data_IF_137517579274
#
_entry.id   IF_137517579274
#
_cell.length_a   1.000
_cell.length_b   1.000
_cell.length_c   1.000
_cell.angle_alpha   90.00
_cell.angle_beta   90.00
_cell.angle_gamma   90.00
#
_symmetry.space_group_name_H-M   'P 1'
#
loop_
_entity.id
_entity.type
_entity.pdbx_description
1 polymer ?
#
# COMPACT_ATOMS: atom_id res chain seq x y z
N UNK A 1 -20.48 -22.37 9.67
CA UNK A 1 -20.44 -21.95 7.99
C UNK A 1 -19.16 -22.81 7.99
N UNK A 2 -19.11 -23.40 6.58
CA UNK A 2 -17.66 -23.91 6.25
C UNK A 2 -16.32 -22.95 6.35
N UNK A 3 -15.89 -23.52 6.89
CA UNK A 3 -14.24 -22.74 6.66
C UNK A 3 -14.04 -23.13 5.58
N UNK A 4 -13.42 -21.38 5.31
CA UNK A 4 -13.05 -20.83 3.88
C UNK A 4 -11.06 -21.11 3.87
N UNK A 5 -10.82 -21.97 3.02
CA UNK A 5 -9.73 -22.11 2.57
C UNK A 5 -8.83 -21.43 1.39
N UNK A 6 -8.31 -20.81 1.98
CA UNK A 6 -7.16 -19.58 1.22
C UNK A 6 -5.88 -19.62 1.17
N UNK A 7 -5.58 -19.25 -0.23
CA UNK A 7 -3.76 -19.12 -0.47
C UNK A 7 -3.24 -17.76 -0.25
N UNK A 8 -1.81 -17.69 -0.34
CA UNK A 8 -1.73 -15.96 0.08
C UNK A 8 -0.25 -16.16 -1.50
N UNK A 9 -0.62 -14.75 -1.90
CA UNK A 9 0.55 -14.30 -2.90
C UNK A 9 1.04 -13.42 -2.56
N UNK A 10 2.37 -13.33 -1.40
CA UNK A 10 2.76 -12.03 -1.04
C UNK A 10 2.79 -12.30 0.29
N UNK A 11 3.78 -12.81 1.28
CA UNK A 11 4.01 -13.11 2.68
C UNK A 11 4.41 -11.37 2.59
N UNK A 12 3.85 -10.72 2.48
CA UNK A 12 5.04 -9.47 2.66
C UNK A 12 4.01 -8.78 4.45
N UNK A 13 4.39 -7.32 4.73
CA UNK A 13 3.50 -6.53 5.59
C UNK A 13 1.96 -6.90 5.47
N UNK A 14 1.39 -7.04 4.05
CA UNK A 14 -0.30 -6.74 4.39
C UNK A 14 -0.39 -8.60 4.41
N UNK A 15 0.46 -9.03 3.44
CA UNK A 15 -0.39 -10.74 3.51
C UNK A 15 -0.27 -11.09 4.98
N UNK A 16 1.19 -11.29 5.44
CA UNK A 16 1.07 -12.53 6.41
C UNK A 16 0.95 -11.45 8.14
N UNK A 17 1.33 -9.99 7.75
CA UNK A 17 1.07 -9.11 8.86
C UNK A 17 -0.17 -8.58 9.33
N UNK A 18 -0.84 -8.23 8.32
CA UNK A 18 -2.37 -7.34 7.97
C UNK A 18 -3.80 -8.28 7.97
N UNK A 19 -3.50 -9.14 7.16
CA UNK A 19 -4.50 -9.96 6.49
C UNK A 19 -4.49 -11.35 7.20
N UNK A 20 -3.52 -12.46 7.27
CA UNK A 20 -2.98 -13.54 7.80
C UNK A 20 -3.69 -13.56 9.23
N UNK A 21 -2.96 -12.61 10.31
CA UNK A 21 -3.35 -12.56 11.55
C UNK A 21 -5.07 -13.60 11.61
N UNK A 22 -5.50 -12.96 10.60
CA UNK A 22 -7.31 -13.21 10.94
C UNK A 22 -7.75 -14.53 10.88
N UNK A 23 -7.10 -15.56 10.61
CA UNK A 23 -7.13 -16.50 10.76
C UNK A 23 -6.50 -17.06 12.36
N UNK A 24 -5.77 -17.10 12.58
CA UNK A 24 -5.21 -17.45 13.92
C UNK A 24 -6.34 -16.66 15.38
N UNK A 25 -7.07 -15.39 14.53
CA UNK A 25 -8.21 -15.13 15.46
C UNK A 25 -9.42 -15.79 15.51
N UNK A 26 -9.76 -16.49 14.15
CA UNK A 26 -10.84 -16.85 13.92
C UNK A 26 -10.63 -18.50 12.94
N UNK A 27 -9.67 -18.93 13.94
CA UNK A 27 -9.13 -20.97 12.68
C UNK A 27 -10.79 -21.37 12.57
N UNK A 28 -11.86 -21.01 12.99
CA UNK A 28 -12.89 -21.92 12.02
C UNK A 28 -13.32 -20.95 11.48
N UNK A 29 -13.19 -20.05 10.88
CA UNK A 29 -13.55 -19.07 9.40
C UNK A 29 -12.45 -19.46 8.21
N UNK A 30 -10.92 -19.30 8.53
CA UNK A 30 -10.33 -19.46 7.64
C UNK A 30 -9.07 -20.18 7.86
N UNK A 31 -8.52 -20.43 6.95
CA UNK A 31 -7.26 -21.25 7.27
C UNK A 31 -6.42 -21.24 5.68
N UNK A 32 -5.06 -20.86 5.72
CA UNK A 32 -4.31 -20.24 4.72
C UNK A 32 -3.68 -21.98 4.80
N UNK A 33 -3.96 -22.66 3.17
CA UNK A 33 -3.75 -23.84 2.49
C UNK A 33 -2.36 -23.90 2.06
N UNK A 34 -1.76 -22.76 1.78
CA UNK A 34 -0.73 -22.50 0.46
C UNK A 34 -0.20 -21.22 0.42
N UNK A 35 1.19 -20.94 0.40
CA UNK A 35 1.89 -19.61 0.49
C UNK A 35 2.83 -19.21 -0.99
N UNK A 36 2.95 -18.47 -1.69
CA UNK A 36 3.64 -17.75 -2.39
C UNK A 36 4.68 -17.09 -2.16
N UNK A 37 5.70 -16.81 -1.65
CA UNK A 37 6.79 -15.48 -1.66
C UNK A 37 8.11 -15.81 -2.20
N UNK A 38 8.74 -14.77 -2.92
CA UNK A 38 9.88 -14.92 -3.18
C UNK A 38 10.87 -14.62 -2.24
N UNK A 39 10.83 -14.13 -1.05
CA UNK A 39 11.68 -14.29 -0.28
C UNK A 39 11.68 -15.58 0.64
N UNK A 40 12.77 -16.53 0.87
CA UNK A 40 12.24 -17.47 1.98
C UNK A 40 12.77 -17.44 3.14
N UNK A 41 12.92 -16.39 3.54
CA UNK A 41 13.10 -16.34 5.41
C UNK A 41 11.57 -16.25 5.34
N UNK A 42 10.84 -15.33 4.53
CA UNK A 42 9.59 -14.86 5.23
C UNK A 42 8.69 -15.51 4.22
N UNK A 43 8.65 -16.78 3.33
CA UNK A 43 7.81 -18.00 2.89
C UNK A 43 8.27 -18.81 3.98
N UNK A 44 9.48 -19.65 4.73
CA UNK A 44 9.79 -20.31 5.90
C UNK A 44 9.13 -19.51 6.74
N UNK A 45 8.92 -18.15 7.49
CA UNK A 45 7.86 -18.36 8.25
C UNK A 45 6.81 -18.11 8.61
N UNK A 46 6.80 -17.95 7.20
CA UNK A 46 4.48 -17.46 7.13
C UNK A 46 4.45 -19.52 6.76
N UNK A 47 4.91 -20.20 6.43
CA UNK A 47 5.06 -21.49 6.55
C UNK A 47 5.09 -22.71 7.96
N UNK A 48 5.77 -21.77 8.93
CA UNK A 48 6.31 -21.83 10.34
C UNK A 48 4.82 -21.64 11.04
N UNK A 49 4.58 -20.03 10.98
CA UNK A 49 3.38 -19.89 11.64
C UNK A 49 1.79 -20.35 11.15
N UNK A 50 1.99 -20.76 10.15
CA UNK A 50 0.54 -21.56 9.31
C UNK A 50 0.71 -22.98 9.51
N UNK A 51 1.81 -23.72 9.93
CA UNK A 51 1.63 -25.28 9.65
C UNK A 51 1.81 -26.20 8.22
N UNK A 52 2.26 -24.83 7.06
CA UNK A 52 2.58 -25.15 6.04
C UNK A 52 3.39 -26.05 5.48
N UNK A 53 3.28 -27.80 4.94
CA UNK A 53 4.35 -28.70 4.47
C UNK A 53 5.21 -27.85 3.45
N UNK A 54 6.25 -28.38 3.06
CA UNK A 54 6.92 -27.64 1.91
C UNK A 54 6.44 -28.25 0.66
N UNK A 55 5.89 -28.49 0.16
CA UNK A 55 4.52 -28.70 -0.93
C UNK A 55 3.87 -28.05 -1.12
N UNK A 56 3.71 -26.87 0.17
CA UNK A 56 2.56 -26.10 0.54
C UNK A 56 3.15 -24.60 0.06
N UNK A 57 4.57 -24.74 -0.03
CA UNK A 57 5.12 -23.11 -0.28
C UNK A 57 5.96 -22.94 -1.30
N UNK A 58 5.84 -21.98 -2.25
CA UNK A 58 6.12 -21.82 -4.10
C UNK A 58 6.93 -20.59 -3.81
N UNK A 59 8.01 -20.45 -4.20
CA UNK A 59 8.57 -19.32 -4.78
C UNK A 59 8.22 -17.72 -5.49
N UNK A 60 7.32 -18.93 -6.51
CA UNK A 60 6.64 -17.55 -7.14
C UNK A 60 5.21 -17.78 -7.76
N UNK A 61 4.46 -17.00 -7.64
CA UNK A 61 2.68 -16.79 -7.82
C UNK A 61 2.70 -18.04 -8.89
N UNK A 62 3.34 -17.94 -9.80
CA UNK A 62 3.50 -18.61 -11.57
C UNK A 62 2.96 -20.27 -10.63
N UNK A 63 4.25 -20.72 -10.03
CA UNK A 63 4.30 -22.08 -9.91
C UNK A 63 3.02 -22.65 -8.81
N UNK A 64 2.60 -21.51 -7.81
CA UNK A 64 1.51 -21.89 -7.17
C UNK A 64 0.37 -21.97 -7.98
N UNK A 65 0.15 -21.48 -9.12
CA UNK A 65 -1.20 -21.18 -9.77
C UNK A 65 -1.14 -22.37 -10.87
N UNK A 66 -0.29 -22.96 -10.90
CA UNK A 66 -0.11 -23.90 -11.92
C UNK A 66 -0.24 -25.21 -11.25
N UNK A 67 -0.75 -25.66 -10.14
CA UNK A 67 -0.73 -26.32 -9.10
C UNK A 67 -2.32 -26.56 -9.04
N UNK A 68 -2.92 -27.50 -9.03
CA UNK A 68 -4.37 -27.46 -8.19
C UNK A 68 -4.73 -27.89 -6.85
N UNK A 69 -4.64 -26.37 -5.93
CA UNK A 69 -4.78 -26.70 -4.90
C UNK A 69 -6.07 -26.34 -4.35
N UNK A 70 -7.31 -27.18 -3.85
CA UNK A 70 -7.86 -27.38 -2.99
C UNK A 70 -8.05 -25.87 -1.75
N UNK A 71 -8.46 -24.36 -2.53
CA UNK A 71 -8.54 -23.48 -2.20
C UNK A 71 -10.51 -22.53 -2.42
N UNK A 72 -10.57 -22.12 -1.44
CA UNK A 72 -12.07 -21.18 -2.33
C UNK A 72 -11.69 -19.82 -2.48
N UNK A 73 -10.09 -19.18 -2.08
CA UNK A 73 -10.12 -17.88 -2.10
C UNK A 73 -8.71 -17.30 -2.26
N UNK A 74 -7.65 -16.51 -2.89
CA UNK A 74 -6.61 -16.00 -3.12
C UNK A 74 -6.46 -14.67 -2.41
N UNK A 75 -5.55 -14.20 -1.82
CA UNK A 75 -5.65 -13.20 -0.98
C UNK A 75 -4.19 -12.52 -1.83
N UNK A 76 -4.20 -11.86 -2.53
CA UNK A 76 -2.97 -11.02 -3.51
C UNK A 76 -2.43 -10.11 -3.28
N UNK A 77 -1.10 -9.72 -2.62
CA UNK A 77 -0.51 -9.02 -1.61
C UNK A 77 0.39 -8.62 -2.09
N UNK A 78 1.17 -8.61 -3.33
CA UNK A 78 2.27 -8.53 -3.85
C UNK A 78 2.65 -6.92 -3.87
N UNK A 79 3.09 -6.29 -4.85
CA UNK A 79 3.76 -4.91 -5.77
C UNK A 79 2.25 -4.49 -6.25
N UNK A 80 1.83 -3.42 -6.75
CA UNK A 80 1.13 -2.91 -7.12
C UNK A 80 1.07 -3.37 -8.45
N UNK A 81 2.34 -2.80 -9.69
CA UNK A 81 2.14 -3.61 -10.47
C UNK A 81 2.09 -4.86 -11.25
N UNK A 82 2.35 -6.06 -10.32
CA UNK A 82 2.32 -7.53 -9.92
C UNK A 82 0.96 -7.54 -9.78
N UNK A 83 0.06 -6.88 -9.40
CA UNK A 83 -1.20 -7.39 -8.93
C UNK A 83 -2.42 -8.34 -10.20
N UNK A 84 -2.54 -7.60 -11.65
CA UNK A 84 -3.03 -8.01 -12.65
C UNK A 84 -2.94 -9.12 -12.97
N UNK A 85 -1.85 -9.63 -13.10
CA UNK A 85 -1.70 -11.15 -13.43
C UNK A 85 -1.82 -12.20 -12.60
N UNK A 86 -1.58 -12.24 -11.61
CA UNK A 86 -1.79 -13.57 -10.62
C UNK A 86 -2.84 -13.13 -10.49
N UNK A 87 -3.74 -12.02 -10.35
CA UNK A 87 -5.74 -11.97 -10.25
C UNK A 87 -6.12 -12.41 -11.15
N UNK A 88 -6.18 -12.50 -12.27
CA UNK A 88 -6.67 -13.03 -13.74
C UNK A 88 -6.31 -14.58 -13.39
N UNK A 89 -5.23 -14.87 -13.16
CA UNK A 89 -4.71 -16.24 -13.16
C UNK A 89 -5.98 -17.24 -12.13
N UNK A 90 -5.85 -16.38 -10.76
CA UNK A 90 -6.26 -17.03 -10.22
C UNK A 90 -7.69 -17.06 -10.12
N UNK A 91 -8.38 -16.10 -10.91
CA UNK A 91 -9.81 -16.17 -11.23
C UNK A 91 -10.04 -17.16 -12.04
N UNK A 92 -9.23 -17.27 -13.06
CA UNK A 92 -9.63 -18.48 -14.33
C UNK A 92 -9.07 -19.75 -13.59
N UNK A 93 -8.46 -20.21 -12.62
CA UNK A 93 -8.27 -21.03 -11.69
C UNK A 93 -9.91 -21.56 -10.45
N UNK A 94 -10.74 -20.52 -10.95
CA UNK A 94 -11.98 -20.62 -10.33
C UNK A 94 -11.61 -19.99 -8.41
N UNK A 95 -10.74 -19.68 -8.26
CA UNK A 95 -10.73 -18.84 -6.80
C UNK A 95 -11.22 -17.16 -6.75
N UNK A 96 -11.87 -17.22 -5.49
CA UNK A 96 -12.41 -15.60 -4.96
C UNK A 96 -11.45 -14.71 -5.02
N UNK A 97 -11.13 -13.79 -5.24
CA UNK A 97 -10.13 -12.81 -4.56
C UNK A 97 -10.22 -11.91 -3.95
N UNK A 98 -9.38 -11.46 -2.78
CA UNK A 98 -9.23 -10.54 -1.97
C UNK A 98 -7.55 -10.20 -2.39
N UNK A 99 -8.20 -8.54 -3.19
CA UNK A 99 -6.65 -7.77 -3.70
C UNK A 99 -6.43 -6.75 -2.73
N UNK A 100 -5.39 -6.24 -2.81
CA UNK A 100 -4.73 -5.54 -2.30
C UNK A 100 -5.12 -4.52 -2.74
N UNK A 101 -4.97 -2.62 -2.59
CA UNK A 101 -4.89 -1.91 -3.23
C UNK A 101 -3.40 -0.90 -3.38
N UNK A 102 -3.33 -0.44 -4.77
CA UNK A 102 -4.42 -0.02 -5.41
C UNK A 102 -4.61 -0.95 -6.28
N UNK A 103 -5.59 -1.71 -7.33
CA UNK A 103 -6.03 -2.55 -8.09
C UNK A 103 -5.15 -2.64 -8.96
N UNK A 104 -4.95 -1.54 -9.93
CA UNK A 104 -3.56 -1.53 -10.55
C UNK A 104 -3.77 0.19 -10.95
N UNK A 105 -1.97 0.43 -11.41
CA UNK A 105 -2.25 1.24 -12.26
C UNK A 105 -2.69 1.73 -13.64
N UNK A 106 -3.14 0.56 -14.60
CA UNK A 106 -4.03 0.78 -15.86
C UNK A 106 -4.71 0.73 -15.91
N UNK A 107 -5.82 1.67 -16.30
CA UNK A 107 -7.20 1.52 -15.70
C UNK A 107 -8.04 0.35 -16.81
N UNK A 108 -7.25 0.01 -17.96
CA UNK A 108 -7.38 -1.17 -18.51
C UNK A 108 -7.65 -2.60 -17.94
N UNK A 109 -6.24 -2.23 -17.16
CA UNK A 109 -6.16 -3.64 -16.54
C UNK A 109 -7.50 -3.61 -15.51
N UNK A 110 -7.96 -2.91 -14.67
CA UNK A 110 -8.85 -2.80 -13.86
C UNK A 110 -10.17 -3.04 -14.54
N UNK A 111 -10.35 -2.57 -15.73
CA UNK A 111 -11.53 -2.95 -16.08
C UNK A 111 -11.76 -4.54 -16.21
N UNK A 112 -10.32 -5.20 -17.04
CA UNK A 112 -10.12 -6.36 -17.83
C UNK A 112 -10.63 -6.83 -16.46
N UNK A 113 -9.92 -6.95 -15.36
CA UNK A 113 -10.30 -8.06 -13.91
C UNK A 113 -11.31 -7.93 -13.52
N UNK A 114 -12.23 -6.79 -13.96
CA UNK A 114 -13.33 -7.05 -13.20
C UNK A 114 -14.21 -7.79 -14.42
N UNK A 115 -13.88 -7.90 -15.41
CA UNK A 115 -14.81 -8.42 -16.64
C UNK A 115 -14.34 -9.67 -16.29
N UNK A 116 -13.65 -9.94 -16.52
CA UNK A 116 -13.24 -11.73 -16.33
C UNK A 116 -13.62 -12.34 -14.79
N UNK A 117 -13.58 -11.14 -13.36
CA UNK A 117 -14.44 -11.78 -12.37
C UNK A 117 -15.82 -12.03 -12.50
N UNK A 118 -16.68 -11.33 -13.35
CA UNK A 118 -17.88 -11.67 -14.10
C UNK A 118 -18.32 -12.71 -14.58
N UNK A 119 -17.43 -12.67 -15.35
CA UNK A 119 -17.52 -14.08 -16.60
C UNK A 119 -17.19 -15.37 -15.93
N UNK A 120 -16.31 -15.45 -14.82
CA UNK A 120 -15.83 -16.67 -14.32
C UNK A 120 -17.27 -16.31 -12.60
N UNK A 121 -18.11 -16.02 -12.59
CA UNK A 121 -18.77 -15.70 -11.59
C UNK A 121 -17.85 -15.71 -10.09
N UNK A 122 -17.10 -15.10 -10.08
CA UNK A 122 -15.82 -15.04 -8.90
C UNK A 122 -16.26 -13.91 -8.27
N UNK A 123 -16.46 -13.18 -6.76
CA UNK A 123 -16.11 -12.72 -5.98
C UNK A 123 -14.54 -11.85 -6.10
N UNK A 124 -14.58 -10.28 -6.85
CA UNK A 124 -13.14 -9.48 -6.51
C UNK A 124 -13.28 -8.14 -5.41
N UNK A 125 -12.48 -8.55 -4.62
CA UNK A 125 -12.86 -8.13 -3.45
C UNK A 125 -11.36 -6.80 -3.56
N UNK A 126 -11.60 -5.36 -3.83
CA UNK A 126 -10.21 -4.50 -3.54
C UNK A 126 -10.41 -4.08 -1.87
N UNK A 127 -9.10 -4.27 -1.27
CA UNK A 127 -9.10 -3.90 0.03
C UNK A 127 -9.44 -2.68 0.57
N UNK A 128 -10.05 -1.85 -0.02
CA UNK A 128 -10.42 -0.31 0.53
C UNK A 128 -10.79 -0.57 1.78
N UNK A 129 -9.79 -0.60 2.91
CA UNK A 129 -10.05 -1.12 4.38
C UNK A 129 -10.77 -0.05 5.08
N UNK A 130 -10.53 1.49 4.16
CA UNK A 130 -10.93 2.65 5.41
C UNK A 130 -12.92 2.44 5.53
N UNK A 131 -13.20 1.99 4.32
CA UNK A 131 -15.05 1.91 4.52
C UNK A 131 -15.34 1.31 5.86
N UNK A 132 -14.51 0.19 5.99
CA UNK A 132 -14.85 -0.28 6.76
C UNK A 132 -14.29 0.17 8.73
N UNK A 133 -13.67 1.34 8.77
CA UNK A 133 -13.51 1.54 9.75
C UNK A 133 -14.53 2.19 11.09
N UNK A 134 -14.30 2.34 12.02
CA UNK A 134 -15.44 2.95 12.56
C UNK A 134 -15.70 4.43 12.10
N UNK A 135 -14.83 5.12 12.08
CA UNK A 135 -14.95 6.77 12.19
C UNK A 135 -15.11 6.80 11.04
N UNK A 136 -15.16 6.09 9.82
CA UNK A 136 -15.36 6.46 8.28
C UNK A 136 -17.23 6.06 8.02
N UNK A 137 -17.39 5.07 8.34
CA UNK A 137 -18.79 4.23 8.68
C UNK A 137 -19.87 5.17 9.53
N UNK A 138 -19.13 5.75 10.79
CA UNK A 138 -20.33 6.70 11.70
C UNK A 138 -20.78 7.90 10.52
N UNK A 139 -19.30 8.44 10.12
CA UNK A 139 -19.38 9.58 8.99
C UNK A 139 -20.53 9.15 8.18
N UNK A 140 -20.35 8.24 7.13
CA UNK A 140 -21.48 8.09 6.22
C UNK A 140 -23.17 7.56 6.83
N UNK A 141 -23.01 6.90 8.18
CA UNK A 141 -24.11 6.60 8.89
C UNK A 141 -25.21 7.97 9.01
N UNK A 142 -24.51 9.02 9.52
CA UNK A 142 -24.70 10.17 9.86
C UNK A 142 -25.56 11.11 8.60
N UNK A 143 -24.80 10.99 7.37
CA UNK A 143 -25.08 11.25 6.12
C UNK A 143 -26.37 10.46 5.70
N UNK A 144 -26.27 9.43 5.62
CA UNK A 144 -27.38 8.49 4.89
C UNK A 144 -28.55 8.20 5.83
N UNK A 145 -28.64 8.58 7.12
CA UNK A 145 -29.67 9.16 8.39
C UNK A 145 -29.98 10.80 8.35
N UNK A 146 -29.21 11.48 7.20
CA UNK A 146 -29.99 12.65 6.47
C UNK A 146 -29.98 13.78 7.98
N UNK A 147 -28.73 13.27 8.80
CA UNK A 147 -28.95 14.10 10.29
C UNK A 147 -28.17 15.61 9.92
N UNK A 148 -27.34 16.05 8.77
CA UNK A 148 -26.67 17.15 8.42
C UNK A 148 -27.03 17.80 6.81
N UNK A 149 -28.64 17.48 6.36
CA UNK A 149 -28.89 17.77 5.61
C UNK A 149 -27.73 17.16 3.77
N UNK A 150 -28.25 17.96 3.23
CA UNK A 150 -27.43 18.03 1.94
C UNK A 150 -26.33 18.42 2.07
N UNK A 151 -25.49 17.20 1.07
CA UNK A 151 -23.74 17.65 1.61
C UNK A 151 -23.56 18.89 0.51
N UNK A 152 -22.60 20.10 0.81
CA UNK A 152 -22.19 21.11 0.07
C UNK A 152 -20.92 20.80 -0.37
N UNK A 153 -20.14 20.33 0.82
CA UNK A 153 -18.93 20.11 0.47
C UNK A 153 -17.88 19.18 1.22
N UNK A 154 -17.12 18.68 0.83
CA UNK A 154 -16.43 18.02 1.59
C UNK A 154 -14.67 18.10 1.47
N UNK A 155 -14.01 18.62 3.19
CA UNK A 155 -12.73 18.91 2.25
C UNK A 155 -11.51 17.58 3.15
N UNK A 156 -10.83 16.79 2.77
CA UNK A 156 -10.26 15.91 2.90
C UNK A 156 -8.39 15.84 3.15
N UNK A 157 -7.60 16.09 3.85
CA UNK A 157 -6.31 16.37 3.65
C UNK A 157 -5.52 14.82 4.52
N UNK A 158 -4.75 14.50 3.45
CA UNK A 158 -3.68 13.46 3.69
C UNK A 158 -2.33 14.13 4.03
N UNK A 159 -2.61 13.88 5.49
CA UNK A 159 -0.91 14.11 5.85
C UNK A 159 -0.21 12.91 6.16
N UNK A 160 0.77 12.76 5.44
CA UNK A 160 1.59 11.59 4.73
C UNK A 160 2.24 11.21 6.01
N UNK A 161 2.78 11.86 6.71
CA UNK A 161 4.19 12.16 7.59
C UNK A 161 5.70 12.17 6.69
N UNK A 162 6.66 13.40 6.71
CA UNK A 162 8.16 13.33 6.33
C UNK A 162 8.88 12.27 6.13
N UNK A 163 9.02 11.22 7.30
CA UNK A 163 9.34 10.07 7.57
C UNK A 163 8.95 9.06 6.73
N UNK A 164 7.44 8.64 6.72
CA UNK A 164 6.76 7.97 5.83
C UNK A 164 6.40 7.83 4.20
N UNK A 165 6.65 9.35 3.87
CA UNK A 165 7.10 9.92 2.46
C UNK A 165 8.38 9.94 2.22
N UNK A 166 9.41 9.97 3.04
CA UNK A 166 10.99 9.73 2.58
C UNK A 166 11.06 8.41 2.60
N UNK A 167 10.69 7.17 3.05
CA UNK A 167 10.45 6.11 4.12
C UNK A 167 9.60 5.16 2.16
N UNK A 168 8.77 5.53 1.81
CA UNK A 168 8.00 4.96 0.99
C UNK A 168 7.72 5.32 -0.53
N UNK A 169 8.09 6.72 -0.49
CA UNK A 169 8.20 7.67 -1.70
C UNK A 169 9.55 8.47 -2.37
N UNK A 170 10.32 8.36 -1.33
CA UNK A 170 11.52 9.45 -1.87
C UNK A 170 13.08 7.59 -1.85
N UNK A 171 12.83 7.20 -0.72
CA UNK A 171 13.77 5.72 -1.27
C UNK A 171 12.81 4.45 -1.31
N UNK A 172 12.06 3.99 -1.13
CA UNK A 172 11.02 3.27 -1.29
C UNK A 172 10.66 2.47 -2.33
N UNK A 173 9.74 1.57 -2.46
CA UNK A 173 9.52 0.52 -3.40
C UNK A 173 8.64 1.70 -4.38
N UNK A 174 8.02 2.39 -3.97
CA UNK A 174 6.83 3.65 -4.96
C UNK A 174 7.45 4.97 -4.98
N UNK A 175 8.83 5.06 -5.27
CA UNK A 175 9.52 6.42 -5.46
C UNK A 175 9.26 6.72 -6.80
N UNK A 176 9.08 5.91 -8.00
CA UNK A 176 9.33 6.36 -9.30
C UNK A 176 8.20 5.59 -9.74
N UNK A 177 7.34 6.55 -10.87
CA UNK A 177 5.95 6.35 -11.36
C UNK A 177 5.98 5.48 -12.30
N UNK A 178 7.32 5.52 -13.26
CA UNK A 178 7.60 4.65 -14.38
C UNK A 178 7.18 3.35 -13.81
N UNK A 179 7.79 2.47 -12.98
CA UNK A 179 8.34 1.47 -12.46
C UNK A 179 7.32 0.98 -11.28
N UNK A 180 6.38 2.07 -10.82
CA UNK A 180 5.33 1.83 -9.83
C UNK A 180 3.91 2.84 -9.52
N UNK A 181 3.04 2.92 -9.24
CA UNK A 181 1.80 3.18 -9.15
C UNK A 181 2.40 5.22 -9.08
N UNK A 182 1.50 6.13 -9.38
CA UNK A 182 1.83 7.34 -8.62
C UNK A 182 1.75 7.43 -7.90
N UNK A 183 2.01 8.21 -6.62
CA UNK A 183 1.81 8.29 -5.46
C UNK A 183 0.16 8.93 -4.69
N UNK A 184 -0.09 9.41 -5.73
CA UNK A 184 -1.53 9.61 -5.49
C UNK A 184 -2.34 8.51 -5.39
N UNK A 185 -2.41 7.50 -6.35
CA UNK A 185 -2.89 6.15 -6.40
C UNK A 185 -2.67 5.43 -5.07
N UNK A 186 -1.15 5.22 -5.19
CA UNK A 186 -0.44 4.28 -4.34
C UNK A 186 -1.08 4.85 -2.74
N UNK A 187 -0.82 5.83 -2.60
CA UNK A 187 -0.85 6.52 -0.90
C UNK A 187 -2.60 7.10 -0.71
N UNK A 188 -3.17 7.48 -1.56
CA UNK A 188 -4.41 7.90 -1.70
C UNK A 188 -5.42 7.66 -2.35
N UNK A 189 -5.46 6.61 -3.10
CA UNK A 189 -7.05 5.70 -3.42
C UNK A 189 -7.83 5.53 -2.50
N UNK A 190 -7.41 4.84 -1.08
CA UNK A 190 -8.44 5.24 -0.22
C UNK A 190 -8.66 6.53 0.38
N UNK A 191 -8.15 7.68 -0.28
CA UNK A 191 -9.10 8.71 -0.08
C UNK A 191 -9.66 9.52 -0.73
N UNK A 192 -9.50 9.27 -2.05
CA UNK A 192 -10.74 9.25 -3.16
C UNK A 192 -11.41 8.50 -3.41
N UNK A 193 -11.12 6.96 -2.73
CA UNK A 193 -12.15 5.77 -2.54
C UNK A 193 -13.52 6.58 -1.53
N UNK A 194 -12.59 6.90 0.03
CA UNK A 194 -14.12 7.67 0.85
C UNK A 194 -14.77 8.78 0.41
N UNK A 195 -13.96 9.65 -0.79
CA UNK A 195 -14.54 10.70 -1.30
C UNK A 195 -15.97 10.49 -1.86
N UNK A 196 -15.76 9.21 -2.68
CA UNK A 196 -16.66 8.62 -3.59
C UNK A 196 -17.88 8.04 -2.62
N UNK A 197 -16.85 7.13 -1.79
CA UNK A 197 -18.04 6.61 -0.85
C UNK A 197 -18.99 7.57 0.23
N UNK A 198 -18.25 8.51 0.62
CA UNK A 198 -19.39 9.88 2.13
C UNK A 198 -20.33 10.40 0.61
N UNK A 199 -20.06 11.11 -0.55
CA UNK A 199 -20.80 11.85 -1.70
C UNK A 199 -21.90 10.75 -2.15
N UNK A 200 -21.24 9.61 -2.57
CA UNK A 200 -22.49 8.38 -3.13
C UNK A 200 -23.35 8.93 -4.41
N UNK A 201 -22.09 9.87 -5.76
CA UNK A 201 -22.58 10.25 -6.34
C UNK A 201 -21.32 10.86 -7.46
N UNK A 202 -22.10 10.35 -8.97
CA UNK A 202 -21.00 10.40 -9.85
C UNK A 202 -20.50 11.75 -9.50
N UNK A 203 -18.90 12.06 -9.75
CA UNK A 203 -17.97 13.14 -9.98
C UNK A 203 -18.40 13.14 -11.81
N UNK A 204 -18.59 14.38 -11.78
CA UNK A 204 -18.14 15.03 -13.18
C UNK A 204 -17.28 15.70 -13.99
N UNK A 205 -16.81 16.34 -12.78
CA UNK A 205 -15.34 17.25 -13.03
C UNK A 205 -14.25 16.93 -12.06
N UNK A 206 -12.95 16.52 -12.41
CA UNK A 206 -11.91 16.71 -11.78
C UNK A 206 -10.53 17.32 -11.79
N UNK A 207 -9.71 18.08 -11.50
CA UNK A 207 -8.96 19.03 -11.54
C UNK A 207 -7.96 18.44 -10.47
N UNK A 208 -6.64 18.33 -10.73
CA UNK A 208 -5.76 18.21 -9.86
C UNK A 208 -4.51 18.68 -10.52
N UNK A 209 -4.02 19.38 -9.63
CA UNK A 209 -2.08 19.84 -9.57
C UNK A 209 -1.33 18.99 -8.50
N UNK A 210 0.55 18.84 -8.69
CA UNK A 210 0.89 18.44 -7.73
C UNK A 210 2.31 18.38 -8.05
N UNK A 211 3.36 18.52 -7.76
CA UNK A 211 4.84 18.67 -7.87
C UNK A 211 5.93 17.86 -7.43
N UNK A 212 6.93 17.67 -7.53
CA UNK A 212 7.96 17.16 -6.70
C UNK A 212 8.91 18.18 -6.59
N UNK A 213 8.61 18.77 -5.11
CA UNK A 213 9.44 20.57 -4.86
C UNK A 213 10.92 20.26 -4.12
N UNK A 214 10.39 19.45 -3.31
CA UNK A 214 11.60 19.21 -2.08
C UNK A 214 12.18 18.42 -2.45
N UNK A 215 12.14 16.84 -2.55
CA UNK A 215 13.11 15.75 -2.39
C UNK A 215 14.13 15.50 -3.94
N UNK A 216 14.59 16.74 -4.48
CA UNK A 216 15.35 16.74 -5.35
C UNK A 216 16.72 17.38 -5.33
N UNK A 217 17.05 17.33 -6.06
CA UNK A 217 19.16 17.69 -5.68
C UNK A 217 19.10 19.03 -6.02
N UNK A 218 18.94 19.55 -6.63
CA UNK A 218 19.04 20.89 -6.55
C UNK A 218 18.61 21.65 -4.85
N UNK A 219 17.82 20.91 -4.06
CA UNK A 219 17.77 21.30 -2.75
C UNK A 219 18.66 20.86 -1.77
N UNK A 220 19.50 19.80 -2.07
CA UNK A 220 20.46 18.46 -1.58
C UNK A 220 21.38 20.00 -0.81
N UNK A 221 21.54 19.32 0.29
CA UNK A 221 22.93 19.98 1.26
C UNK A 221 24.26 20.35 0.67
N UNK A 222 24.90 21.31 1.00
CA UNK A 222 26.14 21.69 0.15
C UNK A 222 27.47 20.57 0.72
N UNK A 223 27.53 19.95 0.23
CA UNK A 223 28.38 18.88 0.34
C UNK A 223 28.03 17.35 1.19
N UNK A 224 26.74 17.60 1.08
CA UNK A 224 26.04 15.96 1.94
C UNK A 224 26.64 15.22 0.85
N UNK A 225 26.89 13.96 1.50
CA UNK A 225 26.98 12.68 0.63
C UNK A 225 25.84 12.08 -0.07
N UNK A 226 26.32 10.94 -1.07
CA UNK A 226 25.04 10.29 -1.71
C UNK A 226 24.29 9.31 -0.98
N UNK A 227 24.79 9.24 0.29
CA UNK A 227 24.21 8.01 1.32
C UNK A 227 24.20 8.75 2.84
N UNK A 228 23.32 8.86 3.61
CA UNK A 228 23.50 9.20 4.68
C UNK A 228 24.09 8.62 5.60
N UNK A 229 25.24 7.88 6.05
CA UNK A 229 26.10 7.22 7.00
C UNK A 229 27.05 7.65 6.31
N UNK A 230 27.46 7.98 5.06
CA UNK A 230 28.96 8.76 4.41
C UNK A 230 29.78 9.58 4.96
N UNK A 231 29.36 10.05 6.48
CA UNK A 231 29.98 11.38 7.29
C UNK A 231 29.11 12.65 6.53
N UNK A 232 27.61 12.31 6.84
CA UNK A 232 26.80 13.83 6.16
C UNK A 232 27.01 14.72 7.48
N UNK A 233 27.58 15.97 7.27
CA UNK A 233 28.27 16.70 7.66
C UNK A 233 26.81 17.96 8.75
N UNK A 234 25.27 17.73 7.88
CA UNK A 234 24.23 17.74 8.73
C UNK A 234 23.67 16.74 9.58
N UNK A 235 24.23 15.99 9.84
CA UNK A 235 23.36 14.63 10.51
C UNK A 235 22.46 14.74 11.44
N UNK A 236 22.85 15.73 12.50
CA UNK A 236 22.10 15.96 13.40
C UNK A 236 21.02 17.07 13.33
N UNK A 237 21.14 17.65 12.81
CA UNK A 237 19.94 18.79 12.33
C UNK A 237 19.26 18.27 11.11
N UNK A 238 19.42 17.36 10.53
CA UNK A 238 18.85 16.29 8.94
C UNK A 238 17.79 15.95 9.63
N UNK A 239 16.57 16.41 9.62
CA UNK A 239 14.98 15.80 9.81
C UNK A 239 14.88 14.24 8.99
N UNK A 240 15.45 14.01 8.20
CA UNK A 240 15.48 12.79 6.76
C UNK A 240 16.32 11.46 6.82
N UNK A 241 18.02 11.84 7.87
CA UNK A 241 19.02 11.26 8.35
C UNK A 241 18.48 10.00 8.41
N UNK A 242 18.75 8.71 7.23
CA UNK A 242 18.22 7.54 7.33
C UNK A 242 18.93 6.94 8.80
N UNK A 243 20.04 6.91 8.91
CA UNK A 243 20.31 6.53 10.15
C UNK A 243 19.85 6.86 11.64
N UNK A 244 19.77 7.86 11.48
CA UNK A 244 18.96 8.41 12.63
C UNK A 244 17.75 8.27 12.82
N UNK A 245 16.52 7.93 11.90
CA UNK A 245 15.63 7.61 12.12
C UNK A 245 15.85 5.98 11.83
N UNK A 246 16.12 5.07 11.32
CA UNK A 246 16.18 3.68 11.16
C UNK A 246 16.69 3.02 12.93
N UNK A 247 17.99 3.33 13.50
CA UNK A 247 18.32 3.07 14.26
C UNK A 247 18.17 3.83 15.65
N UNK A 248 16.88 4.54 15.54
CA UNK A 248 16.47 5.33 16.68
C UNK A 248 14.81 4.80 16.38
N UNK A 249 14.12 6.07 16.69
CA UNK A 249 12.61 5.82 16.66
C UNK A 249 11.79 5.65 15.79
N UNK A 250 12.28 5.19 14.28
CA UNK A 250 12.38 4.49 13.23
C UNK A 250 12.16 3.57 13.21
N UNK A 251 13.61 2.28 14.26
CA UNK A 251 13.65 1.13 14.39
C UNK A 251 12.59 0.24 13.78
N UNK A 252 11.57 0.04 13.98
CA UNK A 252 10.33 -0.77 14.10
C UNK A 252 9.84 -0.67 12.49
N UNK A 253 10.39 -0.15 11.35
CA UNK A 253 10.55 0.56 9.79
C UNK A 253 11.45 -0.83 8.92
N UNK A 254 12.42 -0.78 9.69
CA UNK A 254 13.55 -1.81 9.20
C UNK A 254 13.03 -2.87 8.71
N UNK A 255 12.37 -3.65 9.23
CA UNK A 255 11.48 -4.66 8.96
C UNK A 255 11.00 -4.60 7.01
N UNK A 256 10.22 -3.13 6.63
CA UNK A 256 10.19 -3.06 5.62
C UNK A 256 10.81 -3.80 4.33
N UNK A 257 12.62 -3.30 5.16
CA UNK A 257 13.22 -3.28 3.95
C UNK A 257 14.75 -4.22 4.23
N UNK A 258 15.10 -5.13 5.51
CA UNK A 258 15.55 -6.16 5.76
C UNK A 258 14.96 -6.85 6.33
N UNK A 259 15.47 -8.35 6.78
CA UNK A 259 14.97 -9.24 7.37
C UNK A 259 16.00 -9.67 8.50
N UNK A 260 17.17 -8.70 8.56
CA UNK A 260 17.77 -8.71 9.92
C UNK A 260 18.10 -7.06 10.38
N UNK A 261 17.34 -7.84 11.40
CA UNK A 261 16.77 -6.59 12.55
C UNK A 261 17.64 -6.14 13.41
N UNK A 262 18.50 -6.86 13.28
CA UNK A 262 20.04 -6.41 14.21
C UNK A 262 20.26 -5.01 13.87
N UNK A 263 21.34 -4.56 15.00
CA UNK A 263 21.83 -2.99 14.52
C UNK A 263 22.67 -2.99 13.28
N UNK A 264 23.24 -4.23 12.99
CA UNK A 264 24.40 -4.85 12.27
C UNK A 264 23.69 -4.86 11.02
N UNK A 265 22.75 -5.39 10.85
CA UNK A 265 22.05 -5.67 9.55
C UNK A 265 21.23 -4.56 9.00
N UNK A 266 20.77 -3.89 10.02
CA UNK A 266 20.08 -2.67 9.67
C UNK A 266 21.01 -1.53 8.88
N UNK A 267 22.34 -1.54 9.43
CA UNK A 267 23.22 -1.02 9.27
C UNK A 267 23.48 -1.00 7.63
N UNK A 268 24.21 -2.66 7.80
CA UNK A 268 24.68 -3.20 6.29
C UNK A 268 23.11 -2.73 5.45
N UNK A 269 22.07 -2.98 5.64
CA UNK A 269 20.72 -2.76 4.80
C UNK A 269 20.91 -0.99 4.32
N UNK A 270 21.40 -0.48 4.89
CA UNK A 270 21.22 1.07 4.72
C UNK A 270 22.48 0.99 3.83
N UNK A 271 23.57 0.76 4.25
CA UNK A 271 24.68 0.33 2.80
C UNK A 271 24.75 0.29 1.49
N UNK A 272 23.63 -1.01 1.88
CA UNK A 272 23.65 -1.42 0.48
C UNK A 272 21.99 -1.94 0.18
N UNK A 273 21.40 -1.19 0.21
CA UNK A 273 20.17 -0.13 -0.36
C UNK A 273 19.60 1.01 -0.89
N UNK A 274 18.21 1.30 -1.26
CA UNK A 274 18.12 2.54 -1.46
C UNK A 274 17.54 3.44 0.05
N UNK A 275 17.33 2.88 1.13
CA UNK A 275 16.82 2.96 2.10
C UNK A 275 18.08 3.81 2.97
N UNK A 276 19.40 4.14 2.62
CA UNK A 276 20.05 4.84 3.12
C UNK A 276 20.64 5.87 2.14
N UNK A 277 20.19 5.98 1.15
CA UNK A 277 20.43 7.15 0.41
C UNK A 277 19.85 8.65 1.16
N UNK A 278 20.64 9.86 0.80
CA UNK A 278 19.99 10.98 0.76
C UNK A 278 18.59 11.43 0.11
N UNK A 279 17.59 11.69 0.93
CA UNK A 279 16.23 12.01 -0.09
C UNK A 279 16.65 13.13 -0.81
N UNK A 280 17.68 13.61 -1.42
CA UNK A 280 17.62 14.35 -2.07
C UNK A 280 18.85 14.28 -3.40
N UNK A 281 18.99 12.96 -3.00
CA UNK A 281 20.15 12.41 -4.06
C UNK A 281 19.52 11.22 -4.34
N UNK A 282 17.94 10.39 -4.40
CA UNK A 282 17.38 9.46 -4.69
C UNK A 282 16.76 9.59 -6.10
N UNK A 283 16.62 8.64 -6.66
CA UNK A 283 15.78 8.59 -8.11
C UNK A 283 14.52 8.87 -8.21
N UNK A 284 14.18 9.66 -6.96
CA UNK A 284 12.44 9.54 -7.16
C UNK A 284 12.20 10.84 -8.04
N UNK A 285 10.85 10.74 -8.62
CA UNK A 285 10.28 11.07 -9.93
C UNK A 285 8.50 11.34 -9.12
N UNK A 286 8.39 10.67 -7.94
CA UNK A 286 6.91 11.27 -7.64
C UNK A 286 6.73 12.19 -7.09
N UNK A 287 5.55 13.06 -6.93
CA UNK A 287 5.19 13.79 -5.90
C UNK A 287 5.39 14.09 -4.60
N UNK A 288 5.67 15.59 -3.92
CA UNK A 288 5.55 15.28 -2.73
C UNK A 288 4.65 16.04 -1.82
N UNK A 289 3.72 16.95 -2.70
CA UNK A 289 2.60 17.35 -2.47
C UNK A 289 1.63 17.46 -3.87
N UNK A 290 -0.15 17.43 -3.31
CA UNK A 290 -0.71 17.03 -4.69
C UNK A 290 -2.49 17.63 -3.97
N UNK A 291 -2.99 18.38 -4.91
CA UNK A 291 -4.09 19.02 -4.34
C UNK A 291 -5.18 18.52 -5.74
N UNK A 292 -6.55 17.54 -5.52
CA UNK A 292 -7.45 17.36 -6.20
C UNK A 292 -8.64 17.96 -6.14
N UNK A 293 -9.74 18.90 -6.70
CA UNK A 293 -11.02 18.81 -6.53
C UNK A 293 -11.60 18.61 -7.57
N UNK A 294 -13.10 18.12 -6.94
CA UNK A 294 -14.54 17.06 -7.63
C UNK A 294 -15.36 17.88 -7.55
N UNK A 295 -16.12 18.25 -8.54
CA UNK A 295 -17.66 18.46 -8.88
C UNK A 295 -18.45 17.59 -8.84
N UNK A 296 -19.78 17.01 -8.26
CA UNK A 296 -20.60 15.93 -8.57
C UNK A 296 -21.94 16.23 -9.02
N UNK A 297 -22.48 15.22 -9.60
CA UNK A 297 -23.37 15.59 -10.42
C UNK A 297 -24.61 16.48 -9.86
N UNK A 298 -24.82 16.52 -8.24
CA UNK A 298 -26.14 17.13 -7.88
C UNK A 298 -25.09 18.62 -7.33
N UNK A 299 -24.19 18.72 -8.10
CA UNK A 299 -23.43 20.53 -7.64
C UNK A 299 -22.31 20.52 -5.77
N UNK A 300 -22.48 19.47 -5.63
CA UNK A 300 -21.49 19.11 -4.43
C UNK A 300 -20.70 19.06 -4.78
N UNK A 301 -19.21 19.87 -3.65
CA UNK A 301 -17.65 19.77 -4.16
C UNK A 301 -16.87 18.81 -3.44
N UNK A 302 -15.76 18.49 -3.81
CA UNK A 302 -14.75 17.80 -2.58
C UNK A 302 -13.56 18.45 -2.84
N UNK A 303 -12.69 18.65 -2.22
CA UNK A 303 -11.02 19.33 -1.92
C UNK A 303 -10.70 18.13 -1.54
N UNK A 304 -9.60 17.24 -1.92
CA UNK A 304 -8.21 16.87 -1.57
C UNK A 304 -7.01 17.49 -1.62
N UNK A 305 -6.03 17.38 -0.73
CA UNK A 305 -4.83 17.54 -0.05
C UNK A 305 -3.89 16.43 0.29
N UNK A 306 -3.21 15.69 -0.41
CA UNK A 306 -1.90 15.22 0.00
C UNK A 306 -0.69 15.95 0.45
N UNK A 307 0.04 15.83 1.21
CA UNK A 307 1.41 16.59 1.91
C UNK A 307 2.35 15.55 2.45
N UNK A 308 3.31 15.34 2.33
CA UNK A 308 4.33 14.73 2.62
C UNK A 308 5.43 15.71 3.64
N UNK A 309 4.97 16.78 3.98
CA UNK A 309 5.52 17.92 4.70
C UNK A 309 4.92 18.01 6.34
N UNK A 310 4.12 17.06 6.74
CA UNK A 310 4.04 16.96 7.88
C UNK A 310 4.72 16.42 9.20
N UNK A 311 4.47 16.94 10.41
CA UNK A 311 5.01 15.97 11.47
C UNK A 311 4.18 14.74 12.01
N UNK A 312 3.07 14.72 11.44
CA UNK A 312 1.76 13.85 12.06
C UNK A 312 1.29 12.85 10.54
N UNK A 313 1.47 11.54 10.75
CA UNK A 313 0.63 10.69 10.22
C UNK A 313 -0.56 11.11 10.18
N UNK A 314 -1.95 11.27 9.33
CA UNK A 314 -3.24 11.93 9.63
C UNK A 314 -4.28 12.38 9.09
N UNK A 315 -5.63 11.62 8.95
CA UNK A 315 -5.97 12.07 8.07
C UNK A 315 -7.24 13.32 8.65
N UNK A 316 -7.79 14.48 8.01
CA UNK A 316 -8.39 15.27 8.65
C UNK A 316 -9.58 15.16 7.75
N UNK A 317 -11.22 15.62 7.83
CA UNK A 317 -11.99 15.59 7.16
C UNK A 317 -13.07 16.44 7.56
#
# INVERSE_FOLDING_TARGET
MKKTKAILIGAGDRGAKAYAPYANDYPHELEFVAVAELNPQRREAFAQQYSLSENQCYASWEEMLEDDIDADVAFICTLDRQHYEPTVKAIEKGYHVLLEKPMSPDPKECISMVEIAKEHDKLLTICHVLRYTPFWQNIKSIIDEGKIGDIVSIQLNENVEVMHMSHSFVRGNWNNSDVSSPMILQKSCHDMDILMYLMDQKCKHVSSFGSLMHFKESNAPKDGPLRCLDGCPIENDCAFHAGKYYLGEGKGWAKKFTTDHSREGIIHALNTTPYGKCVYRSDNNVVDHQVVNLEFENGATATFSMCGFTREQTRIV
#
